data_IF_106886497085
#
_entry.id   IF_106886497085
#
_cell.length_a   1.000
_cell.length_b   1.000
_cell.length_c   1.000
_cell.angle_alpha   90.00
_cell.angle_beta   90.00
_cell.angle_gamma   90.00
#
_symmetry.space_group_name_H-M   'P 1'
#
loop_
_entity.id
_entity.type
_entity.pdbx_description
1 polymer ?
#
# COMPACT_ATOMS: atom_id res chain seq x y z
N UNK A 1 19.43 -44.46 18.29
CA UNK A 1 18.53 -44.09 17.89
C UNK A 1 17.68 -43.82 16.36
N UNK A 2 15.98 -43.65 16.07
CA UNK A 2 15.66 -44.00 15.04
C UNK A 2 15.91 -43.47 14.11
N UNK A 3 15.88 -44.16 12.45
CA UNK A 3 15.82 -43.80 12.00
C UNK A 3 14.78 -43.12 11.45
N UNK A 4 13.86 -41.88 11.22
CA UNK A 4 13.07 -41.73 10.24
C UNK A 4 13.03 -41.46 8.87
N UNK A 5 12.49 -42.31 8.14
CA UNK A 5 12.46 -42.41 6.43
C UNK A 5 11.14 -41.27 6.32
N UNK A 6 11.58 -40.40 5.01
CA UNK A 6 10.84 -39.50 4.56
C UNK A 6 10.45 -39.97 3.35
N UNK A 7 9.09 -40.53 2.91
CA UNK A 7 9.07 -41.07 1.25
C UNK A 7 8.24 -39.54 0.90
N UNK A 8 8.96 -39.10 -0.08
CA UNK A 8 7.82 -37.78 -1.28
C UNK A 8 7.91 -38.90 -2.24
N UNK A 9 6.48 -39.18 -2.65
CA UNK A 9 5.35 -39.28 -3.76
C UNK A 9 5.25 -38.29 -4.01
N UNK A 10 6.30 -37.90 -5.57
CA UNK A 10 5.59 -36.85 -6.70
C UNK A 10 4.79 -37.77 -7.63
N UNK A 11 3.57 -37.46 -8.17
CA UNK A 11 2.86 -37.97 -8.95
C UNK A 11 2.99 -36.95 -10.25
N UNK A 12 3.95 -37.41 -11.26
CA UNK A 12 3.38 -36.64 -12.42
C UNK A 12 2.89 -37.83 -13.67
N UNK A 13 1.78 -37.51 -13.96
CA UNK A 13 0.99 -38.21 -14.99
C UNK A 13 2.08 -38.50 -16.38
N UNK A 14 2.30 -39.82 -16.44
CA UNK A 14 3.33 -40.75 -17.12
C UNK A 14 4.30 -40.81 -16.80
N UNK A 15 4.56 -42.57 -16.90
CA UNK A 15 5.69 -42.73 -16.60
C UNK A 15 6.32 -42.91 -14.75
N UNK A 16 6.00 -43.76 -13.84
CA UNK A 16 6.53 -43.86 -13.00
C UNK A 16 8.03 -44.76 -12.95
N UNK A 17 9.27 -43.57 -12.63
CA UNK A 17 10.55 -44.26 -12.30
C UNK A 17 10.88 -44.37 -11.03
N UNK A 18 10.89 -45.16 -10.37
CA UNK A 18 11.39 -44.96 -9.00
C UNK A 18 13.16 -44.73 -9.17
N UNK A 19 13.59 -43.71 -8.14
CA UNK A 19 14.83 -43.38 -8.26
C UNK A 19 15.54 -43.57 -6.40
N UNK A 20 16.09 -44.14 -6.08
CA UNK A 20 16.72 -44.16 -4.88
C UNK A 20 17.33 -43.15 -4.88
N UNK A 21 17.59 -42.37 -4.01
CA UNK A 21 18.61 -40.93 -3.53
C UNK A 21 19.24 -41.26 -2.50
N UNK A 22 20.60 -41.55 -2.44
CA UNK A 22 21.54 -42.14 -1.41
C UNK A 22 21.87 -40.31 -0.61
N UNK A 23 21.68 -40.44 0.37
CA UNK A 23 22.21 -39.25 0.84
C UNK A 23 23.60 -39.38 1.17
N UNK A 24 24.68 -39.43 1.32
CA UNK A 24 25.56 -39.54 1.74
C UNK A 24 26.54 -38.24 2.54
N UNK A 25 26.58 -38.56 3.79
CA UNK A 25 26.93 -37.66 4.97
C UNK A 25 28.29 -36.86 5.00
N UNK A 26 28.09 -35.73 4.01
CA UNK A 26 29.53 -34.69 4.06
C UNK A 26 29.96 -34.11 5.20
N UNK A 27 31.12 -34.29 5.84
CA UNK A 27 31.10 -33.69 7.38
C UNK A 27 31.59 -32.18 6.83
N UNK A 28 30.83 -31.69 7.28
CA UNK A 28 30.59 -29.89 7.01
C UNK A 28 32.15 -29.44 8.03
N UNK A 29 32.89 -29.34 7.00
CA UNK A 29 34.36 -28.30 7.61
C UNK A 29 33.75 -26.92 8.63
N UNK A 30 33.89 -26.55 9.50
CA UNK A 30 34.00 -25.34 10.22
C UNK A 30 34.54 -24.24 9.48
N UNK A 31 34.17 -23.69 8.42
CA UNK A 31 34.08 -22.75 8.16
C UNK A 31 33.28 -21.94 8.03
N UNK A 32 33.46 -20.52 8.63
CA UNK A 32 32.67 -19.05 8.37
C UNK A 32 31.26 -19.32 8.23
N UNK A 33 30.33 -19.43 9.13
CA UNK A 33 29.13 -18.86 8.93
C UNK A 33 29.02 -17.29 8.75
N UNK A 34 28.67 -17.36 7.64
CA UNK A 34 28.93 -15.97 6.90
C UNK A 34 27.39 -15.41 7.39
N UNK A 35 27.58 -14.50 8.54
CA UNK A 35 26.03 -14.32 8.69
C UNK A 35 25.13 -13.68 7.40
N UNK A 36 24.19 -14.37 7.60
CA UNK A 36 23.19 -14.05 6.45
C UNK A 36 22.57 -12.23 6.81
N UNK A 37 23.41 -11.81 6.32
CA UNK A 37 22.79 -10.59 6.26
C UNK A 37 21.62 -10.71 6.51
N UNK A 38 20.32 -10.24 7.42
CA UNK A 38 18.78 -9.73 7.38
C UNK A 38 18.38 -8.88 6.08
N UNK A 39 17.55 -9.86 5.18
CA UNK A 39 17.20 -8.56 4.05
C UNK A 39 16.48 -6.82 4.56
N UNK A 40 16.68 -6.20 4.09
CA UNK A 40 16.30 -4.59 4.49
C UNK A 40 15.13 -4.66 5.34
N UNK A 41 14.07 -5.98 4.53
CA UNK A 41 12.81 -5.97 5.14
C UNK A 41 12.52 -6.35 6.91
N UNK A 42 13.54 -7.34 7.12
CA UNK A 42 13.38 -7.51 8.28
C UNK A 42 13.78 -6.67 9.60
N UNK A 43 15.01 -5.50 9.00
CA UNK A 43 14.73 -4.11 9.66
C UNK A 43 13.53 -3.55 10.00
N UNK A 44 12.70 -4.07 9.87
CA UNK A 44 10.98 -3.18 9.99
C UNK A 44 10.43 -4.45 10.21
N UNK A 45 10.29 -5.48 10.80
CA UNK A 45 9.33 -6.12 11.48
C UNK A 45 8.85 -5.93 13.03
N UNK A 46 9.61 -5.52 13.53
CA UNK A 46 9.08 -4.25 14.67
C UNK A 46 7.85 -3.81 14.40
N UNK A 47 8.18 -2.96 13.10
CA UNK A 47 7.09 -1.69 12.99
C UNK A 47 6.02 -2.56 12.46
N UNK A 48 5.89 -4.05 11.56
CA UNK A 48 5.26 -4.39 10.76
C UNK A 48 3.80 -5.14 12.33
N UNK A 49 4.99 -5.78 13.28
CA UNK A 49 4.28 -5.99 14.47
C UNK A 49 3.48 -5.47 15.22
N UNK A 50 3.70 -4.07 15.22
CA UNK A 50 3.07 -2.91 16.42
C UNK A 50 1.60 -2.74 15.32
N UNK A 51 2.10 -2.55 13.68
CA UNK A 51 1.23 -1.67 12.96
C UNK A 51 -0.60 -3.04 12.49
N UNK A 52 0.16 -3.93 12.18
CA UNK A 52 -0.61 -4.84 11.47
C UNK A 52 -1.29 -5.79 12.82
N UNK A 53 -3.03 -5.92 12.23
CA UNK A 53 -3.76 -6.61 13.20
C UNK A 53 -3.11 -8.04 13.62
N UNK A 54 -3.24 -8.59 14.95
CA UNK A 54 -2.57 -9.74 15.36
C UNK A 54 -3.28 -10.89 14.73
N UNK A 55 -4.72 -10.53 14.37
CA UNK A 55 -5.56 -11.46 14.24
C UNK A 55 -4.82 -12.32 12.11
N UNK A 56 -4.53 -10.82 11.56
CA UNK A 56 -3.74 -11.36 10.39
C UNK A 56 -2.67 -11.99 10.39
N UNK A 57 -1.65 -11.10 11.48
CA UNK A 57 -0.28 -12.16 12.04
C UNK A 57 -0.55 -13.43 11.66
N UNK A 58 -1.19 -14.09 12.34
CA UNK A 58 -1.87 -15.22 12.70
C UNK A 58 -2.40 -16.10 11.75
N UNK A 59 -3.40 -15.52 11.31
CA UNK A 59 -4.06 -16.01 10.11
C UNK A 59 -3.79 -16.02 8.21
N UNK A 60 -3.07 -15.33 8.62
CA UNK A 60 -2.65 -14.73 6.77
C UNK A 60 -1.17 -13.99 7.15
N UNK A 61 0.08 -14.77 7.82
CA UNK A 61 0.95 -13.92 8.11
C UNK A 61 1.85 -13.60 6.51
N UNK A 62 1.92 -14.16 5.35
CA UNK A 62 2.65 -14.23 4.38
C UNK A 62 1.55 -12.77 3.86
N UNK A 63 0.13 -12.42 3.38
CA UNK A 63 -0.33 -11.54 3.01
C UNK A 63 -0.52 -10.43 3.30
N UNK A 64 -0.32 -10.54 5.16
CA UNK A 64 -0.40 -9.27 6.16
C UNK A 64 0.96 -8.55 5.40
N UNK A 65 2.01 -9.85 5.99
CA UNK A 65 3.54 -9.02 5.52
C UNK A 65 3.68 -8.11 4.41
N UNK A 66 3.15 -8.99 3.43
CA UNK A 66 3.33 -8.18 1.56
C UNK A 66 2.32 -6.96 1.64
N UNK A 67 1.21 -7.02 2.48
CA UNK A 67 0.67 -5.83 2.58
C UNK A 67 1.29 -4.65 3.41
N UNK A 68 1.79 -4.87 4.07
CA UNK A 68 2.88 -4.37 4.90
C UNK A 68 3.99 -3.67 4.08
N UNK A 69 5.29 -4.58 3.75
CA UNK A 69 6.18 -4.52 2.97
C UNK A 69 6.14 -3.49 1.36
N UNK A 70 4.77 -3.58 0.67
CA UNK A 70 5.28 -3.12 -0.51
C UNK A 70 5.23 -0.82 -0.10
N UNK A 71 5.21 -0.81 1.07
CA UNK A 71 4.83 0.43 1.24
C UNK A 71 6.20 1.19 1.72
N UNK A 72 7.05 -0.07 2.46
CA UNK A 72 8.79 0.71 2.60
C UNK A 72 9.73 1.14 1.69
N UNK A 73 8.35 0.73 0.14
CA UNK A 73 9.49 0.73 -1.16
C UNK A 73 9.23 2.24 -1.52
N UNK A 74 9.14 3.30 -0.82
CA UNK A 74 9.10 4.72 -1.37
C UNK A 74 10.41 5.74 -1.08
N UNK A 75 10.13 6.76 -1.64
CA UNK A 75 11.36 7.44 -1.45
C UNK A 75 11.44 8.13 0.11
N UNK A 76 10.56 7.87 0.80
CA UNK A 76 10.86 8.29 2.11
C UNK A 76 10.99 7.05 3.34
N UNK A 77 12.62 7.42 2.99
CA UNK A 77 13.07 6.43 4.27
C UNK A 77 13.37 6.16 5.66
N UNK A 78 12.64 7.07 6.21
CA UNK A 78 12.29 7.55 7.28
C UNK A 78 11.54 6.80 7.97
N UNK A 79 11.39 5.38 9.01
CA UNK A 79 10.59 5.06 9.65
C UNK A 79 10.70 5.23 11.20
N UNK A 80 9.52 6.37 11.59
CA UNK A 80 9.66 6.73 12.92
C UNK A 80 8.65 5.84 13.46
N UNK A 81 8.51 5.60 14.96
CA UNK A 81 7.81 4.29 16.04
C UNK A 81 5.81 5.65 15.76
N UNK A 82 5.38 4.39 16.32
CA UNK A 82 3.63 4.85 15.84
C UNK A 82 3.27 5.99 16.60
N UNK A 83 4.25 5.92 17.77
CA UNK A 83 3.82 6.91 19.06
C UNK A 83 4.45 8.19 18.67
N UNK A 84 5.77 8.52 17.86
CA UNK A 84 6.12 9.97 17.15
C UNK A 84 5.68 10.31 16.47
N UNK A 85 4.60 9.43 15.64
CA UNK A 85 3.84 9.92 14.69
C UNK A 85 2.60 10.39 15.78
N UNK A 86 1.87 10.02 16.60
CA UNK A 86 0.99 10.49 17.28
C UNK A 86 1.19 11.88 17.99
N UNK A 87 2.48 12.01 18.06
CA UNK A 87 2.55 13.39 19.04
C UNK A 87 2.65 14.64 18.20
N UNK A 88 2.09 16.15 18.91
CA UNK A 88 1.88 16.91 18.45
C UNK A 88 3.18 17.78 17.34
N UNK A 89 3.94 17.62 17.49
CA UNK A 89 5.31 18.12 17.13
C UNK A 89 5.66 17.85 15.74
N UNK A 90 4.62 17.38 14.67
CA UNK A 90 4.61 18.04 13.42
C UNK A 90 5.34 19.08 12.68
N UNK A 91 6.10 19.20 12.31
CA UNK A 91 7.07 20.14 11.70
C UNK A 91 5.82 20.71 10.41
N UNK A 92 5.80 22.06 10.26
CA UNK A 92 5.14 23.06 9.14
C UNK A 92 5.39 22.34 7.47
N UNK A 93 5.51 20.97 7.33
CA UNK A 93 5.43 20.99 5.98
C UNK A 93 3.93 21.08 5.26
N UNK A 94 4.19 22.25 4.51
CA UNK A 94 2.73 22.65 3.38
C UNK A 94 2.69 21.45 2.70
N UNK A 95 3.58 21.08 1.82
CA UNK A 95 3.56 19.86 0.91
C UNK A 95 4.28 19.05 0.52
N UNK A 96 3.81 17.57 0.45
CA UNK A 96 4.37 15.90 0.67
C UNK A 96 4.41 15.42 -0.96
N UNK A 97 5.43 15.37 -1.23
CA UNK A 97 5.41 14.66 -2.76
C UNK A 97 6.77 13.73 -2.83
N UNK A 98 6.86 12.51 -3.85
CA UNK A 98 7.83 11.69 -3.73
C UNK A 98 7.39 10.65 -4.64
N UNK A 99 8.37 9.48 -4.63
CA UNK A 99 7.84 8.24 -5.44
C UNK A 99 7.68 7.25 -4.72
N UNK A 100 6.62 6.35 -5.01
CA UNK A 100 6.56 4.76 -5.00
C UNK A 100 6.84 3.76 -5.45
N UNK A 101 6.40 2.76 -5.05
CA UNK A 101 6.90 1.69 -6.28
C UNK A 101 5.15 1.45 -6.38
N UNK A 102 4.62 1.23 -7.13
CA UNK A 102 3.26 0.93 -8.32
C UNK A 102 3.88 -0.57 -8.85
N UNK A 103 2.41 -0.82 -8.78
CA UNK A 103 2.34 -2.60 -9.23
C UNK A 103 3.64 -2.99 -8.66
N UNK A 104 4.07 -3.27 -7.69
CA UNK A 104 5.52 -4.08 -7.72
C UNK A 104 6.89 -3.83 -8.26
N UNK A 105 6.78 -2.41 -9.57
CA UNK A 105 8.16 -2.83 -10.54
C UNK A 105 8.02 -1.56 -11.10
N UNK A 106 7.15 -0.77 -10.78
CA UNK A 106 7.12 0.50 -11.58
C UNK A 106 6.93 1.86 -10.99
N UNK A 107 8.23 2.78 -10.56
CA UNK A 107 8.23 4.03 -9.68
C UNK A 107 7.10 5.25 -10.10
N UNK A 108 6.12 5.61 -9.51
CA UNK A 108 5.08 6.18 -9.90
C UNK A 108 4.95 7.57 -8.66
N UNK A 109 4.72 9.25 -9.27
CA UNK A 109 4.75 9.92 -8.14
C UNK A 109 3.70 10.32 -7.67
N UNK A 110 3.76 10.26 -6.31
CA UNK A 110 3.07 10.80 -5.12
C UNK A 110 2.89 12.35 -4.59
N UNK A 111 1.75 12.88 -4.47
CA UNK A 111 1.65 14.32 -4.21
C UNK A 111 0.50 14.42 -3.67
N UNK A 112 0.49 15.35 -2.33
CA UNK A 112 -0.39 16.16 -1.68
C UNK A 112 -0.18 17.14 -0.63
N UNK A 113 -0.93 18.26 -0.83
CA UNK A 113 -0.70 19.45 0.53
C UNK A 113 -0.86 19.00 1.98
N UNK A 114 -0.63 19.43 3.08
CA UNK A 114 -0.65 20.12 3.95
C UNK A 114 -1.21 21.41 5.02
N UNK A 115 -2.66 21.21 5.39
CA UNK A 115 -3.05 22.60 5.11
C UNK A 115 -3.57 22.29 7.16
N UNK A 116 -2.63 23.44 7.39
CA UNK A 116 -3.30 23.42 9.10
C UNK A 116 -4.76 23.98 9.48
N UNK A 117 -5.16 23.15 10.31
CA UNK A 117 -6.40 23.83 10.60
C UNK A 117 -6.00 23.75 12.27
N UNK A 118 -6.83 24.69 13.00
CA UNK A 118 -6.94 24.98 14.41
C UNK A 118 -6.54 23.83 15.47
N UNK A 119 -7.66 22.34 14.99
CA UNK A 119 -7.54 21.66 15.71
C UNK A 119 -6.50 20.31 15.24
N UNK A 120 -5.49 20.62 14.08
CA UNK A 120 -4.39 19.58 13.59
C UNK A 120 -4.26 19.96 12.26
N UNK A 121 -4.53 19.20 10.84
CA UNK A 121 -4.08 19.93 9.87
C UNK A 121 -5.44 18.83 8.75
N UNK A 122 -5.19 19.38 7.43
CA UNK A 122 -5.92 18.47 6.45
C UNK A 122 -5.38 17.84 5.15
N UNK A 123 -4.84 16.81 5.00
CA UNK A 123 -4.43 16.12 3.94
C UNK A 123 -4.93 16.30 2.93
N UNK A 124 -4.66 16.96 1.42
CA UNK A 124 -5.32 17.44 0.66
C UNK A 124 -4.88 17.27 -0.85
N UNK A 125 -5.84 16.27 -1.61
CA UNK A 125 -5.71 15.93 -2.96
C UNK A 125 -6.22 16.75 -4.05
N UNK A 126 -5.42 16.71 -5.02
CA UNK A 126 -6.56 17.72 -5.53
C UNK A 126 -6.49 17.33 -7.20
N UNK A 127 -7.59 17.28 -8.26
CA UNK A 127 -7.38 16.19 -9.44
C UNK A 127 -8.44 17.00 -10.00
N UNK A 128 -7.73 17.23 -11.32
CA UNK A 128 -8.36 17.52 -12.74
C UNK A 128 -8.41 16.67 -13.48
N UNK A 129 -9.96 16.94 -14.06
CA UNK A 129 -10.06 16.02 -14.88
C UNK A 129 -9.60 16.66 -16.25
N UNK A 130 -9.34 16.40 -17.44
CA UNK A 130 -9.17 16.64 -18.81
C UNK A 130 -10.00 16.35 -19.13
N UNK A 131 -10.87 17.83 -20.24
CA UNK A 131 -12.25 17.67 -20.79
C UNK A 131 -13.37 16.67 -20.48
N UNK A 132 -13.04 17.02 -19.04
CA UNK A 132 -14.84 16.52 -18.75
C UNK A 132 -15.79 16.98 -19.21
N UNK A 133 -16.82 16.05 -19.52
CA UNK A 133 -18.47 16.89 -19.59
C UNK A 133 -18.57 17.25 -18.45
N UNK A 134 -20.05 17.88 -18.31
CA UNK A 134 -20.80 18.40 -17.41
C UNK A 134 -20.94 17.79 -15.94
N UNK A 135 -21.50 16.62 -16.81
CA UNK A 135 -22.12 15.35 -16.00
C UNK A 135 -20.48 14.72 -14.97
N UNK A 136 -19.54 14.53 -15.78
CA UNK A 136 -18.27 13.56 -15.45
C UNK A 136 -18.15 14.73 -14.09
N UNK A 137 -17.74 15.77 -14.20
CA UNK A 137 -17.44 17.11 -12.96
C UNK A 137 -18.42 16.69 -11.77
N UNK A 138 -19.78 16.71 -11.95
CA UNK A 138 -20.63 16.24 -10.85
C UNK A 138 -20.70 14.83 -10.37
N UNK A 139 -20.12 13.95 -11.32
CA UNK A 139 -20.06 12.76 -10.98
C UNK A 139 -18.77 12.28 -10.12
N UNK A 140 -18.02 12.82 -10.89
CA UNK A 140 -16.77 12.21 -10.05
C UNK A 140 -16.39 13.35 -8.85
N UNK A 141 -17.05 14.43 -8.75
CA UNK A 141 -17.16 15.26 -7.50
C UNK A 141 -17.60 14.50 -6.43
N UNK A 142 -18.69 13.57 -6.77
CA UNK A 142 -19.53 13.07 -5.66
C UNK A 142 -18.60 11.73 -5.39
N UNK A 143 -17.78 11.12 -6.19
CA UNK A 143 -17.30 9.70 -5.82
C UNK A 143 -16.01 10.20 -5.18
N UNK A 144 -15.58 11.28 -5.33
CA UNK A 144 -14.21 12.08 -4.27
C UNK A 144 -14.87 11.93 -3.22
N UNK A 145 -16.15 12.85 -3.35
CA UNK A 145 -16.96 12.82 -1.04
C UNK A 145 -16.61 11.60 -0.62
N UNK A 146 -17.60 10.65 -1.35
CA UNK A 146 -17.64 9.06 -1.17
C UNK A 146 -15.74 8.41 -0.81
N UNK A 147 -15.41 8.88 -1.56
CA UNK A 147 -14.05 8.43 -1.13
C UNK A 147 -13.30 9.48 -0.13
N UNK A 148 -13.84 10.45 0.29
CA UNK A 148 -13.01 11.36 1.19
C UNK A 148 -13.82 10.62 2.82
N UNK A 149 -14.83 10.83 2.57
CA UNK A 149 -15.97 10.14 3.79
C UNK A 149 -15.22 8.60 4.20
N UNK A 150 -15.34 7.98 3.38
CA UNK A 150 -14.16 6.44 3.66
C UNK A 150 -13.16 6.13 4.32
N UNK A 151 -11.66 7.65 3.87
CA UNK A 151 -11.10 7.87 4.37
C UNK A 151 -11.01 8.46 5.58
N UNK A 152 -12.17 9.45 6.01
CA UNK A 152 -12.37 9.97 7.69
C UNK A 152 -12.83 8.72 8.15
N UNK A 153 -13.45 8.13 7.79
CA UNK A 153 -14.41 6.85 8.67
C UNK A 153 -13.47 6.18 9.41
N UNK A 154 -11.96 5.98 8.90
CA UNK A 154 -11.27 4.99 9.76
C UNK A 154 -9.83 5.72 10.26
N UNK A 155 -9.23 5.96 11.00
CA UNK A 155 -8.24 6.72 11.22
C UNK A 155 -7.21 5.94 12.47
N UNK A 156 -6.05 6.57 12.31
CA UNK A 156 -5.05 5.91 13.82
C UNK A 156 -5.76 7.34 14.56
N UNK A 157 -5.93 6.96 16.47
CA UNK A 157 -5.46 7.52 17.13
C UNK A 157 -4.32 8.11 17.24
N UNK A 158 -4.37 9.93 17.55
CA UNK A 158 -3.40 10.82 17.89
C UNK A 158 -3.91 11.66 18.71
N UNK A 159 -2.74 12.65 19.21
CA UNK A 159 -3.02 13.83 20.08
C UNK A 159 -3.20 15.09 19.08
N UNK A 160 -3.37 14.97 17.75
CA UNK A 160 -4.06 16.38 16.96
C UNK A 160 -5.11 15.60 15.86
N UNK A 161 -5.94 16.22 15.72
CA UNK A 161 -6.71 16.08 14.29
C UNK A 161 -6.55 16.13 13.10
N UNK A 162 -6.21 15.26 12.36
CA UNK A 162 -6.46 15.27 10.89
C UNK A 162 -7.31 14.70 10.48
N UNK A 163 -7.30 15.15 8.95
CA UNK A 163 -8.55 15.29 7.96
C UNK A 163 -8.08 14.58 6.64
N UNK A 164 -8.75 13.68 5.65
CA UNK A 164 -8.36 13.78 4.28
C UNK A 164 -9.79 14.96 3.76
N UNK A 165 -9.08 15.73 2.73
CA UNK A 165 -9.75 16.62 1.86
C UNK A 165 -10.03 15.89 0.19
N UNK A 166 -10.85 15.81 -0.95
CA UNK A 166 -9.99 15.04 -1.74
C UNK A 166 -11.44 15.94 -2.73
N UNK A 167 -10.65 16.76 -3.54
CA UNK A 167 -11.52 17.71 -4.81
C UNK A 167 -11.12 17.63 -6.11
N UNK A 168 -12.10 17.34 -7.02
CA UNK A 168 -12.32 18.03 -8.11
C UNK A 168 -12.01 19.77 -8.41
N UNK A 169 -11.09 19.89 -9.07
CA UNK A 169 -10.33 21.19 -9.56
C UNK A 169 -10.88 21.90 -10.76
N UNK A 170 -11.24 22.59 -11.54
CA UNK A 170 -11.30 23.53 -12.56
C UNK A 170 -10.12 23.54 -13.48
N UNK A 171 -8.92 24.24 -12.42
CA UNK A 171 -7.87 24.33 -13.03
C UNK A 171 -6.80 23.46 -12.96
N UNK A 172 -5.76 22.71 -13.66
CA UNK A 172 -4.74 21.98 -14.29
C UNK A 172 -3.58 22.31 -13.11
N UNK A 173 -3.57 24.05 -13.02
CA UNK A 173 -1.73 24.43 -12.70
C UNK A 173 -2.36 24.21 -10.87
N UNK A 174 -3.95 24.29 -10.49
CA UNK A 174 -4.10 23.91 -9.19
C UNK A 174 -3.90 22.60 -8.47
N UNK A 175 -3.76 21.09 -9.35
CA UNK A 175 -4.05 20.16 -9.27
C UNK A 175 -2.42 19.40 -8.68
N UNK A 176 -2.78 18.20 -8.14
CA UNK A 176 -1.95 17.43 -7.87
C UNK A 176 -1.33 16.38 -8.80
N UNK A 177 -2.62 16.27 -9.50
CA UNK A 177 -2.41 15.13 -10.70
C UNK A 177 -3.68 15.22 -12.15
N UNK A 178 -3.51 15.41 -12.76
CA UNK A 178 -4.63 15.40 -14.07
C UNK A 178 -5.23 14.34 -15.21
N UNK A 179 -6.11 14.09 -15.26
CA UNK A 179 -6.52 12.97 -15.65
C UNK A 179 -7.74 13.00 -16.76
N UNK A 180 -7.21 11.67 -17.94
CA UNK A 180 -8.34 11.53 -18.60
C UNK A 180 -9.79 10.67 -18.64
N UNK A 181 -10.86 11.39 -19.01
CA UNK A 181 -12.09 10.01 -18.38
C UNK A 181 -12.28 9.47 -19.55
N UNK A 182 -12.46 8.53 -18.90
CA UNK A 182 -12.55 7.20 -20.16
C UNK A 182 -14.16 6.54 -19.51
N UNK A 183 -14.71 5.77 -20.63
CA UNK A 183 -15.89 4.94 -19.97
C UNK A 183 -15.52 3.61 -19.20
N UNK A 184 -14.51 3.30 -19.40
CA UNK A 184 -14.13 2.12 -18.56
C UNK A 184 -12.49 2.55 -18.67
N UNK A 185 -12.05 2.00 -17.63
CA UNK A 185 -10.65 2.05 -17.29
C UNK A 185 -9.95 0.95 -16.09
N UNK A 186 -8.75 0.09 -16.33
CA UNK A 186 -8.02 -0.38 -15.64
C UNK A 186 -6.57 1.04 -14.97
N UNK A 187 -7.08 2.11 -16.09
CA UNK A 187 -5.40 2.48 -15.77
C UNK A 187 -4.99 3.68 -14.89
N UNK A 188 -4.04 3.80 -14.84
CA UNK A 188 -3.00 3.93 -13.49
C UNK A 188 -3.54 5.20 -12.92
N UNK A 189 -3.66 4.95 -11.52
CA UNK A 189 -4.33 6.26 -10.60
C UNK A 189 -4.40 7.74 -11.44
N UNK A 190 -2.80 7.91 -11.69
CA UNK A 190 -2.17 9.51 -12.72
C UNK A 190 -2.77 9.55 -13.91
N UNK A 191 -3.18 8.77 -14.65
CA UNK A 191 -3.56 9.26 -16.30
C UNK A 191 -4.39 8.97 -16.29
N UNK A 192 -5.92 8.00 -16.08
CA UNK A 192 -6.86 7.68 -16.84
C UNK A 192 -8.17 6.90 -15.50
N UNK A 193 -8.96 7.99 -15.49
CA UNK A 193 -9.96 7.52 -14.76
C UNK A 193 -11.10 7.21 -15.55
N UNK A 194 -12.06 5.75 -15.22
CA UNK A 194 -13.11 5.54 -15.46
C UNK A 194 -14.60 5.59 -14.95
N UNK A 195 -15.58 6.18 -15.79
CA UNK A 195 -16.81 6.66 -15.45
C UNK A 195 -17.73 5.51 -14.98
N UNK A 196 -17.45 3.96 -15.13
CA UNK A 196 -17.92 3.20 -14.13
C UNK A 196 -17.48 2.77 -12.93
N UNK A 197 -16.22 3.16 -12.36
CA UNK A 197 -15.65 3.35 -11.11
C UNK A 197 -16.82 3.87 -10.07
N UNK A 198 -16.53 3.39 -8.84
CA UNK A 198 -17.00 3.54 -7.57
C UNK A 198 -16.32 4.92 -6.53
N UNK A 199 -17.06 5.54 -6.26
CA UNK A 199 -16.33 6.11 -5.35
C UNK A 199 -15.01 4.98 -4.36
N UNK A 200 -15.53 4.11 -4.26
CA UNK A 200 -14.45 3.29 -3.31
C UNK A 200 -13.62 2.92 -4.22
N UNK A 201 -13.53 2.78 -5.76
CA UNK A 201 -12.38 2.40 -6.64
C UNK A 201 -11.79 4.39 -6.21
N UNK A 202 -12.43 4.97 -6.67
CA UNK A 202 -12.03 6.35 -6.81
C UNK A 202 -10.59 6.43 -4.96
N UNK A 203 -11.57 5.79 -3.85
CA UNK A 203 -10.42 6.04 -3.11
C UNK A 203 -9.01 4.95 -2.78
N UNK A 204 -9.13 3.84 -3.34
CA UNK A 204 -8.01 3.18 -3.78
C UNK A 204 -6.96 3.87 -5.04
N UNK A 205 -7.56 4.53 -5.49
CA UNK A 205 -6.98 5.37 -6.65
C UNK A 205 -6.34 6.41 -5.95
N UNK A 206 -6.37 7.09 -4.82
CA UNK A 206 -6.48 8.36 -4.21
C UNK A 206 -5.52 7.84 -2.99
N UNK A 207 -5.33 6.79 -2.73
CA UNK A 207 -4.39 6.25 -2.11
C UNK A 207 -3.11 6.30 -2.80
N UNK A 208 -2.98 5.58 -3.83
CA UNK A 208 -1.63 5.69 -4.78
C UNK A 208 -1.29 7.38 -4.32
N UNK A 209 -2.32 8.21 -4.93
CA UNK A 209 -2.14 9.88 -5.10
C UNK A 209 -1.15 10.40 -3.85
N UNK A 210 -1.83 9.46 -2.23
CA UNK A 210 -1.00 9.31 -1.14
C UNK A 210 0.31 8.71 -0.94
N UNK A 211 1.06 7.73 -1.95
CA UNK A 211 1.95 7.22 -1.94
C UNK A 211 2.00 5.86 -1.42
N UNK A 212 0.56 4.96 -1.41
CA UNK A 212 0.66 3.74 -1.04
C UNK A 212 0.94 2.73 -2.65
N UNK A 213 1.25 2.05 -2.24
CA UNK A 213 1.71 0.90 -3.67
C UNK A 213 0.19 -0.27 -3.25
N UNK A 214 -0.04 -1.00 -4.63
CA UNK A 214 -1.02 -1.88 -4.86
C UNK A 214 -0.23 -3.25 -3.96
N UNK A 215 -1.04 -4.01 -3.42
CA UNK A 215 -0.87 -4.67 -2.45
C UNK A 215 -0.69 -6.27 -3.43
N UNK A 216 -1.17 -6.49 -4.10
CA UNK A 216 -1.33 -7.63 -4.87
C UNK A 216 -0.36 -7.49 -6.04
N UNK A 217 -0.15 -8.77 -6.26
CA UNK A 217 0.85 -9.09 -7.47
C UNK A 217 0.09 -8.61 -9.60
N UNK A 218 1.12 -7.61 -9.62
CA UNK A 218 0.11 -7.12 -10.79
C UNK A 218 0.77 -8.49 -11.88
N UNK A 219 1.61 -8.96 -11.96
CA UNK A 219 2.77 -9.42 -12.77
C UNK A 219 2.73 -11.26 -12.95
N UNK A 220 1.81 -11.57 -11.65
CA UNK A 220 1.27 -12.87 -11.66
C UNK A 220 0.05 -13.34 -12.31
N UNK A 221 -0.70 -12.59 -11.95
CA UNK A 221 -2.15 -12.55 -12.25
C UNK A 221 -2.79 -13.64 -10.62
N UNK A 222 -1.75 -13.22 -10.23
CA UNK A 222 -2.28 -14.06 -9.03
C UNK A 222 -2.89 -13.31 -7.74
N UNK A 223 -3.85 -13.08 -6.76
CA UNK A 223 -4.10 -12.41 -6.22
C UNK A 223 -3.55 -12.94 -5.05
N UNK A 224 -2.34 -12.89 -4.70
CA UNK A 224 -1.80 -12.96 -3.46
C UNK A 224 -1.68 -12.17 -2.49
N UNK A 225 -2.53 -11.36 -1.63
CA UNK A 225 -2.86 -10.19 -1.27
C UNK A 225 -3.67 -10.48 -0.16
N UNK A 226 -3.27 -10.09 0.61
CA UNK A 226 -4.59 -9.26 2.18
C UNK A 226 -5.52 -8.88 1.69
N UNK A 227 -6.80 -9.75 1.04
CA UNK A 227 -7.79 -9.37 0.39
C UNK A 227 -8.87 -8.46 1.25
N UNK A 228 -8.81 -8.31 2.88
CA UNK A 228 -9.60 -7.38 3.23
C UNK A 228 -9.05 -5.74 3.42
N UNK A 229 -7.71 -5.79 2.59
CA UNK A 229 -7.08 -4.54 2.59
C UNK A 229 -7.48 -3.41 1.48
N UNK A 230 -8.15 -2.42 1.71
CA UNK A 230 -8.57 -1.66 0.06
C UNK A 230 -7.45 -1.67 -1.06
N UNK A 231 -6.43 -1.36 -0.61
CA UNK A 231 -5.03 -1.58 -1.87
C UNK A 231 -4.78 -3.39 -2.21
N UNK A 232 -5.38 -4.11 -1.61
CA UNK A 232 -5.86 -5.34 -2.30
C UNK A 232 -7.20 -5.14 -3.30
N UNK A 233 -8.12 -5.07 -2.76
CA UNK A 233 -9.08 -5.43 -3.37
C UNK A 233 -9.97 -4.18 -3.35
N UNK A 234 -10.00 -3.11 -4.14
CA UNK A 234 -10.12 -1.97 -4.33
C UNK A 234 -12.39 -1.97 -4.32
N UNK A 235 -13.24 -2.92 -4.39
CA UNK A 235 -14.44 -3.06 -4.54
C UNK A 235 -15.02 -3.40 -3.58
N UNK A 236 -14.26 -4.18 -1.98
CA UNK A 236 -15.01 -4.73 -0.59
C UNK A 236 -13.71 -4.57 -0.29
N UNK A 237 -12.74 -4.34 -0.24
CA UNK A 237 -11.25 -3.88 0.61
C UNK A 237 -11.46 -2.76 1.76
N UNK A 238 -11.05 -2.93 2.97
CA UNK A 238 -11.41 -1.16 4.16
C UNK A 238 -9.46 -1.07 4.06
N UNK A 239 -9.45 0.55 4.66
CA UNK A 239 -8.28 1.12 4.74
C UNK A 239 -8.03 0.42 5.59
N UNK A 240 -6.89 -0.05 6.08
CA UNK A 240 -5.62 -0.36 6.99
C UNK A 240 -4.75 0.57 7.96
N UNK A 241 -4.81 0.43 9.15
CA UNK A 241 -3.66 1.40 10.29
C UNK A 241 -2.76 1.90 9.67
N UNK A 242 -1.90 0.18 8.78
CA UNK A 242 -0.91 0.88 8.38
C UNK A 242 -0.89 1.76 7.03
N UNK A 243 -2.01 1.99 6.36
CA UNK A 243 -2.07 2.67 4.91
C UNK A 243 -1.90 4.09 5.44
N UNK A 244 -2.31 4.59 6.68
CA UNK A 244 -2.48 6.07 7.72
C UNK A 244 -1.47 6.30 8.25
N UNK A 245 -0.39 5.55 8.98
CA UNK A 245 0.91 5.61 9.48
C UNK A 245 1.93 5.55 8.11
N UNK A 246 1.97 4.94 7.27
CA UNK A 246 2.89 5.53 5.75
C UNK A 246 2.47 6.49 5.31
N UNK A 247 1.16 7.58 5.40
CA UNK A 247 0.75 8.44 5.01
C UNK A 247 1.57 9.92 6.05
N UNK A 248 1.30 9.19 6.77
CA UNK A 248 1.60 10.17 8.13
C UNK A 248 2.77 10.53 8.92
N UNK A 249 3.89 9.53 8.36
CA UNK A 249 5.22 8.82 8.79
C UNK A 249 6.20 10.53 7.85
N UNK A 250 5.50 10.95 6.45
CA UNK A 250 6.30 12.12 5.80
C UNK A 250 5.64 12.92 5.75
N UNK A 251 4.64 13.47 7.39
CA UNK A 251 3.91 14.73 7.59
C UNK A 251 5.63 15.24 8.95
N UNK A 252 6.56 13.93 9.04
CA UNK A 252 7.44 14.62 10.49
C UNK A 252 8.80 15.18 10.03
N UNK A 253 9.03 15.30 8.49
CA UNK A 253 9.92 16.14 8.04
C UNK A 253 10.79 17.64 8.39
#
# INVERSE_FOLDING_TARGET
MTNVIFLILVVFVGNVFAQEIWVEDYPVAAGDIESVQPSADEDYRWLYEILMPVNFQNELPSEAFKSFRVHLKDSYKQFPTPEQIQQKNLKSIRSVSGTMTYASIIKKKYRYDIVSDPQGFVIHVRVHLKNPTASDKVNFSQKMKEAQDLWNESRIETDFQYQFHFEIVSESAKAHFSVSVLDTTRGPYDTNWGRDWTGRVVAHEVGHMLGLGDEYQTISGKFDCLRPSLMCTAWSGALMTHHYYFILRRNLK
#
